data_IF_023228104751
#
_entry.id   IF_023228104751
#
_cell.length_a   1.000
_cell.length_b   1.000
_cell.length_c   1.000
_cell.angle_alpha   90.00
_cell.angle_beta   90.00
_cell.angle_gamma   90.00
#
_symmetry.space_group_name_H-M   'P 1'
#
loop_
_entity.id
_entity.type
_entity.pdbx_description
1 polymer ?
#
# COMPACT_ATOMS: atom_id res chain seq x y z
N UNK A 1 -37.11 -36.79 -8.35
CA UNK A 1 -36.43 -35.99 -8.47
C UNK A 1 -35.72 -34.84 -7.63
N UNK A 2 -35.63 -35.47 -6.28
CA UNK A 2 -34.48 -34.95 -5.34
C UNK A 2 -33.38 -35.32 -5.80
N UNK A 3 -32.46 -35.88 -6.65
CA UNK A 3 -31.36 -36.08 -6.86
C UNK A 3 -30.78 -35.28 -7.59
N UNK A 4 -31.52 -34.37 -8.60
CA UNK A 4 -31.01 -33.50 -9.24
C UNK A 4 -30.69 -32.49 -9.17
N UNK A 5 -31.06 -31.61 -8.12
CA UNK A 5 -30.45 -30.50 -7.17
C UNK A 5 -29.76 -30.86 -6.47
N UNK A 6 -29.21 -31.63 -6.20
CA UNK A 6 -27.62 -32.11 -5.39
C UNK A 6 -26.66 -32.19 -6.34
N UNK A 7 -26.99 -32.83 -7.71
CA UNK A 7 -25.87 -32.53 -8.50
C UNK A 7 -25.73 -31.41 -9.46
N UNK A 8 -26.54 -30.38 -9.79
CA UNK A 8 -26.01 -29.36 -9.92
C UNK A 8 -25.81 -27.73 -9.34
N UNK A 9 -26.62 -28.03 -8.23
CA UNK A 9 -25.99 -27.45 -6.87
C UNK A 9 -24.57 -27.02 -6.16
N UNK A 10 -24.39 -28.34 -6.18
CA UNK A 10 -23.32 -28.73 -5.85
C UNK A 10 -22.07 -28.59 -6.28
N UNK A 11 -21.75 -28.20 -7.72
CA UNK A 11 -20.90 -27.50 -8.29
C UNK A 11 -20.82 -26.23 -8.79
N UNK A 12 -21.83 -25.57 -8.23
CA UNK A 12 -22.08 -24.08 -8.02
C UNK A 12 -22.06 -23.53 -6.86
N UNK A 13 -22.19 -24.02 -5.60
CA UNK A 13 -21.53 -24.30 -3.91
C UNK A 13 -20.36 -23.93 -4.55
N UNK A 14 -19.14 -25.03 -4.79
CA UNK A 14 -18.07 -24.87 -5.04
C UNK A 14 -16.85 -23.59 -5.52
N UNK A 15 -17.57 -23.55 -6.78
CA UNK A 15 -17.34 -22.73 -7.70
C UNK A 15 -17.30 -21.19 -6.68
N UNK A 16 -18.28 -20.19 -6.12
CA UNK A 16 -19.00 -19.69 -5.06
C UNK A 16 -17.60 -19.90 -4.32
N UNK A 17 -17.51 -20.77 -3.16
CA UNK A 17 -16.76 -20.75 -2.34
C UNK A 17 -14.92 -20.86 -2.79
N UNK A 18 -14.67 -21.18 -4.13
CA UNK A 18 -13.08 -20.92 -4.38
C UNK A 18 -13.03 -19.53 -4.69
N UNK A 19 -13.90 -18.66 -5.04
CA UNK A 19 -13.99 -17.48 -5.63
C UNK A 19 -13.71 -16.70 -4.48
N UNK A 20 -14.38 -17.03 -3.18
CA UNK A 20 -14.51 -16.39 -1.67
C UNK A 20 -12.73 -16.86 -1.08
N UNK A 21 -12.29 -17.46 -1.06
CA UNK A 21 -11.27 -18.32 -1.21
C UNK A 21 -10.12 -17.29 -1.63
N UNK A 22 -10.51 -17.20 -2.67
CA UNK A 22 -9.30 -16.71 -3.95
C UNK A 22 -9.06 -14.77 -3.20
N UNK A 23 -10.33 -14.32 -2.99
CA UNK A 23 -10.14 -12.99 -2.35
C UNK A 23 -9.99 -13.04 -0.82
N UNK A 24 -10.40 -13.80 0.12
CA UNK A 24 -9.72 -13.84 1.17
C UNK A 24 -8.02 -14.00 1.64
N UNK A 25 -7.63 -14.33 0.47
CA UNK A 25 -5.83 -14.98 0.02
C UNK A 25 -5.30 -13.92 0.20
N UNK A 26 -5.61 -12.89 -0.44
CA UNK A 26 -4.97 -11.60 -1.10
C UNK A 26 -4.61 -10.36 -0.09
N UNK A 27 -4.56 -10.62 1.02
CA UNK A 27 -4.72 -9.93 1.69
C UNK A 27 -3.00 -9.19 2.61
N UNK A 28 -2.13 -9.88 2.08
CA UNK A 28 -0.61 -10.30 2.73
C UNK A 28 0.44 -10.28 1.51
N UNK A 29 0.51 -9.48 0.33
CA UNK A 29 1.91 -9.11 -0.31
C UNK A 29 2.36 -8.88 0.38
N UNK A 30 4.09 -8.80 0.84
CA UNK A 30 4.51 -8.15 1.21
C UNK A 30 4.56 -6.77 0.54
N UNK A 31 4.20 -5.44 1.13
CA UNK A 31 4.39 -4.20 0.28
C UNK A 31 5.69 -4.04 0.32
N UNK A 32 6.42 -4.68 -1.08
CA UNK A 32 8.03 -4.43 -1.10
C UNK A 32 8.75 -3.38 -0.36
N UNK A 33 9.57 -3.33 -0.07
CA UNK A 33 10.13 -1.76 0.57
C UNK A 33 10.77 -1.36 -0.81
N UNK A 34 10.03 -1.23 -1.59
CA UNK A 34 10.33 -0.31 -2.64
C UNK A 34 10.48 0.98 -2.31
N UNK A 35 11.76 1.74 -2.66
CA UNK A 35 12.78 3.08 -2.48
C UNK A 35 11.55 4.20 -3.12
N UNK A 36 10.25 4.57 -2.45
CA UNK A 36 9.13 5.35 -2.63
C UNK A 36 10.51 6.89 -2.88
N UNK A 37 10.57 7.46 -4.20
CA UNK A 37 10.77 8.47 -4.69
C UNK A 37 10.50 9.77 -3.46
N UNK A 38 10.86 10.51 -2.38
CA UNK A 38 10.77 11.29 -1.49
C UNK A 38 10.23 12.55 -2.27
N UNK A 39 9.72 13.50 -1.57
CA UNK A 39 9.66 14.94 -1.51
C UNK A 39 9.73 15.51 -0.39
N UNK A 40 10.10 17.01 -0.43
CA UNK A 40 9.83 17.92 0.52
C UNK A 40 9.39 19.17 0.28
N UNK A 41 8.58 19.87 1.10
CA UNK A 41 8.06 20.82 0.21
C UNK A 41 9.20 22.14 0.86
N UNK A 42 9.38 22.83 -0.41
CA UNK A 42 10.69 24.17 -0.35
C UNK A 42 10.02 25.30 -1.66
N UNK A 43 9.91 26.34 -0.93
CA UNK A 43 9.87 27.52 -1.90
C UNK A 43 8.21 27.37 -2.14
N UNK A 44 7.04 26.95 -1.28
CA UNK A 44 6.27 26.86 -2.00
C UNK A 44 5.66 25.44 -2.83
N UNK A 45 6.57 24.92 -3.41
CA UNK A 45 6.70 24.01 -4.26
C UNK A 45 7.12 22.34 -3.12
N UNK A 46 6.93 20.91 -4.39
CA UNK A 46 7.42 20.32 -3.61
C UNK A 46 8.57 19.33 -4.43
N UNK A 47 9.50 19.36 -3.94
CA UNK A 47 10.75 19.20 -4.85
C UNK A 47 11.29 17.36 -4.47
N UNK A 48 12.02 16.98 -5.05
CA UNK A 48 12.35 15.78 -5.16
C UNK A 48 13.65 15.53 -4.20
N UNK A 49 13.83 15.14 -3.17
CA UNK A 49 14.67 14.43 -1.79
C UNK A 49 15.48 13.40 -2.61
N UNK A 50 17.12 13.14 -2.02
CA UNK A 50 17.33 11.82 -2.41
C UNK A 50 17.21 11.01 -0.79
N UNK A 51 16.83 11.22 0.17
CA UNK A 51 16.59 10.87 1.11
C UNK A 51 16.05 9.43 1.34
N UNK A 52 16.41 8.54 1.77
CA UNK A 52 15.61 7.26 1.18
C UNK A 52 14.83 6.82 2.93
N UNK A 53 13.70 7.09 3.04
CA UNK A 53 12.80 6.22 3.89
C UNK A 53 11.55 6.10 3.30
N UNK A 54 11.00 5.14 4.17
CA UNK A 54 9.91 4.67 4.24
C UNK A 54 8.82 4.73 5.68
N UNK A 55 7.33 3.94 5.20
CA UNK A 55 6.27 4.08 6.04
C UNK A 55 6.56 3.14 7.04
N UNK A 56 7.67 2.43 7.70
CA UNK A 56 7.73 1.09 8.47
C UNK A 56 8.13 1.47 10.06
N UNK A 57 8.97 2.84 10.07
CA UNK A 57 8.89 3.54 11.65
C UNK A 57 8.02 3.98 12.20
N UNK A 58 8.40 5.29 13.19
CA UNK A 58 7.48 5.63 14.10
C UNK A 58 8.43 7.12 14.04
N UNK A 59 9.45 7.66 13.54
CA UNK A 59 10.13 8.27 13.57
C UNK A 59 9.92 9.11 12.68
N UNK A 60 9.70 10.38 11.88
CA UNK A 60 9.40 10.92 10.97
C UNK A 60 10.88 11.44 10.14
N UNK A 61 10.55 10.85 9.35
CA UNK A 61 11.93 11.35 8.28
C UNK A 61 12.19 12.48 7.83
N UNK A 62 13.25 13.26 8.21
CA UNK A 62 13.55 14.48 7.88
C UNK A 62 14.62 14.99 6.85
N UNK A 63 14.83 15.78 6.09
CA UNK A 63 16.31 15.86 5.56
C UNK A 63 16.36 17.82 5.31
N UNK A 64 17.40 18.14 5.81
CA UNK A 64 17.84 19.56 5.95
C UNK A 64 16.63 20.19 6.72
N UNK A 65 15.68 19.24 7.87
CA UNK A 65 15.09 20.34 9.05
C UNK A 65 13.46 19.63 8.90
N UNK A 66 13.67 19.42 7.42
CA UNK A 66 11.77 19.54 6.85
C UNK A 66 11.61 18.00 6.28
N UNK A 67 10.64 18.18 6.19
CA UNK A 67 9.78 16.68 6.52
C UNK A 67 9.49 16.07 5.11
N UNK A 68 9.88 14.59 4.76
CA UNK A 68 9.91 14.17 3.48
C UNK A 68 8.20 13.29 3.55
N UNK A 69 7.77 13.56 2.24
CA UNK A 69 6.50 13.32 1.91
C UNK A 69 6.72 11.72 0.86
N UNK A 70 5.61 11.21 1.01
CA UNK A 70 5.82 9.97 -1.12
C UNK A 70 4.68 10.59 -1.68
N UNK A 71 4.35 11.73 -1.91
CA UNK A 71 3.50 12.21 -2.56
C UNK A 71 3.42 13.70 -3.15
N UNK A 72 3.60 13.87 -4.35
CA UNK A 72 3.58 15.38 -4.78
C UNK A 72 2.74 15.88 -5.24
N UNK A 73 1.92 16.74 -4.82
CA UNK A 73 0.69 17.84 -5.50
C UNK A 73 0.48 18.87 -5.78
N UNK A 74 1.92 18.87 -6.30
CA UNK A 74 2.70 20.70 -6.95
C UNK A 74 2.64 21.25 -5.82
N UNK A 75 1.75 22.25 -5.08
CA UNK A 75 1.52 22.99 -4.32
C UNK A 75 1.68 22.57 -3.06
N UNK A 76 1.50 21.49 -2.34
CA UNK A 76 1.54 20.79 -1.43
C UNK A 76 2.03 19.36 -1.52
N UNK A 77 3.10 18.64 -0.25
CA UNK A 77 3.12 17.31 -0.12
C UNK A 77 2.57 16.44 0.78
N UNK A 78 1.86 15.27 0.42
CA UNK A 78 1.39 14.28 1.18
C UNK A 78 1.86 13.17 1.66
N UNK A 79 1.22 12.29 2.70
CA UNK A 79 1.38 10.89 3.33
C UNK A 79 3.25 11.14 3.86
N UNK A 80 3.11 11.83 5.06
CA UNK A 80 4.51 11.81 5.67
C UNK A 80 4.92 10.77 5.82
N UNK A 81 6.45 10.36 5.54
CA UNK A 81 7.50 9.39 5.67
C UNK A 81 7.84 9.06 6.97
N UNK A 82 8.44 8.07 7.27
CA UNK A 82 9.17 7.90 8.61
C UNK A 82 10.26 7.21 8.22
N UNK A 83 11.56 7.26 9.20
CA UNK A 83 12.48 6.63 8.90
C UNK A 83 12.18 5.13 8.92
N UNK A 84 13.36 4.44 7.95
CA UNK A 84 13.86 3.22 7.75
C UNK A 84 14.44 2.93 9.00
N UNK A 85 13.46 1.92 9.58
CA UNK A 85 14.18 1.17 10.93
C UNK A 85 15.19 0.64 10.61
N UNK A 86 16.46 -0.24 11.07
CA UNK A 86 18.05 -0.56 10.33
C UNK A 86 17.55 -2.00 11.21
#
# INVERSE_FOLDING_TARGET
MRTKILKFGMPLLAFLLAIVFAFATENNAPKDDALVQGYIFWNNDCVTTTKVCNNQGTIPCKEAGNQVYSLDLGKSCANAMTHRPL
#
